data_IF_167368274555
#
_entry.id   IF_167368274555
#
_cell.length_a   1.000
_cell.length_b   1.000
_cell.length_c   1.000
_cell.angle_alpha   90.00
_cell.angle_beta   90.00
_cell.angle_gamma   90.00
#
_symmetry.space_group_name_H-M   'P 1'
#
loop_
_entity.id
_entity.type
_entity.pdbx_description
1 polymer ?
#
# COMPACT_ATOMS: atom_id res chain seq x y z
N UNK A 1 23.81 4.13 8.86
CA UNK A 1 23.74 5.05 8.09
C UNK A 1 22.34 4.53 7.09
N UNK A 2 22.86 5.66 5.82
CA UNK A 2 21.34 5.11 5.38
C UNK A 2 21.28 4.03 4.51
N UNK A 3 22.37 3.35 4.38
CA UNK A 3 21.95 1.82 3.73
C UNK A 3 21.60 1.10 4.89
N UNK A 4 21.44 1.08 5.66
CA UNK A 4 20.16 0.38 6.56
C UNK A 4 18.58 0.27 5.97
N UNK A 5 18.10 1.47 5.70
CA UNK A 5 17.29 2.35 5.05
C UNK A 5 17.16 1.83 3.51
N UNK A 6 17.97 1.27 2.79
CA UNK A 6 17.86 1.04 1.67
C UNK A 6 17.06 0.94 0.79
N UNK A 7 16.36 -0.35 1.43
CA UNK A 7 14.96 -0.87 0.27
C UNK A 7 13.79 -0.14 0.69
N UNK A 8 13.72 1.37 1.34
CA UNK A 8 13.07 2.45 1.89
C UNK A 8 13.18 3.14 0.89
N UNK A 9 14.74 3.71 0.26
CA UNK A 9 14.98 4.77 -0.13
C UNK A 9 13.77 4.71 -1.31
N UNK A 10 13.51 6.41 -1.42
CA UNK A 10 12.69 7.04 -2.61
C UNK A 10 10.93 6.73 -1.94
N UNK A 11 10.98 6.35 -0.90
CA UNK A 11 9.84 6.21 0.03
C UNK A 11 9.47 7.55 0.92
N UNK A 12 8.66 8.50 0.77
CA UNK A 12 8.85 9.84 1.48
C UNK A 12 7.64 9.65 2.43
N UNK A 13 7.72 10.41 3.51
CA UNK A 13 7.27 11.16 4.69
C UNK A 13 6.52 11.76 4.98
N UNK A 14 5.13 10.94 4.02
CA UNK A 14 4.02 11.76 4.12
C UNK A 14 2.57 11.55 4.13
N UNK A 15 1.56 11.54 3.96
CA UNK A 15 0.45 11.10 3.83
C UNK A 15 0.09 10.88 2.67
N UNK A 16 -0.84 9.54 2.56
CA UNK A 16 -0.49 9.21 0.81
C UNK A 16 -1.19 7.88 0.83
N UNK A 17 -2.29 8.52 -0.57
CA UNK A 17 -2.24 6.92 -1.31
C UNK A 17 -1.59 6.43 -2.16
N UNK A 18 -1.39 4.84 -1.43
CA UNK A 18 0.03 4.60 -2.49
C UNK A 18 -0.40 3.12 -2.93
N UNK A 19 0.43 2.45 -3.76
CA UNK A 19 0.22 1.06 -4.64
C UNK A 19 1.87 0.33 -3.88
N UNK A 20 0.99 -0.74 -3.42
CA UNK A 20 2.29 -2.22 -3.45
C UNK A 20 2.43 -2.76 -5.07
N UNK A 21 3.18 -2.48 -5.65
CA UNK A 21 3.47 -4.37 -6.86
C UNK A 21 4.78 -4.93 -6.63
N UNK A 22 4.50 -5.85 -7.87
CA UNK A 22 5.85 -6.61 -7.62
C UNK A 22 6.37 -6.32 -8.98
N UNK A 23 7.46 -6.36 -9.28
CA UNK A 23 8.62 -6.51 -10.71
C UNK A 23 7.71 -8.01 -10.92
N UNK A 24 7.73 -7.42 -12.99
CA UNK A 24 7.27 -8.64 -13.28
C UNK A 24 5.53 -9.43 -12.56
N UNK A 25 4.99 -8.69 -12.12
CA UNK A 25 3.38 -8.59 -11.80
C UNK A 25 2.89 -7.79 -12.32
N UNK A 26 1.70 -7.60 -12.95
CA UNK A 26 0.15 -6.94 -13.13
C UNK A 26 -0.30 -6.81 -11.96
N UNK A 27 -0.38 -7.22 -10.86
CA UNK A 27 -0.97 -7.49 -9.93
C UNK A 27 -0.45 -6.37 -8.89
N UNK A 28 -1.39 -5.42 -8.07
CA UNK A 28 -1.03 -4.55 -7.25
C UNK A 28 -2.13 -4.73 -5.94
N UNK A 29 -1.93 -4.02 -5.14
CA UNK A 29 -2.27 -3.55 -4.02
C UNK A 29 -2.41 -1.69 -3.78
N UNK A 30 -3.95 -1.83 -3.42
CA UNK A 30 -3.65 -0.10 -2.83
C UNK A 30 -4.18 0.15 -1.72
N UNK A 31 -3.31 1.08 -0.89
CA UNK A 31 -3.75 1.39 0.35
C UNK A 31 -3.48 2.86 0.70
N UNK A 32 -3.91 3.10 2.02
CA UNK A 32 -3.92 4.58 2.72
C UNK A 32 -2.82 5.14 3.88
N UNK A 33 -2.45 5.82 4.32
CA UNK A 33 -1.65 6.20 5.35
C UNK A 33 -2.45 7.75 5.83
N UNK A 34 -2.42 7.88 6.71
CA UNK A 34 -3.06 9.62 6.98
C UNK A 34 -1.65 10.17 7.75
N UNK A 35 -0.86 8.98 8.25
CA UNK A 35 0.34 9.43 9.11
C UNK A 35 1.73 9.45 8.10
N UNK A 36 2.71 8.65 8.27
CA UNK A 36 4.06 8.57 7.43
C UNK A 36 4.12 7.37 6.64
N UNK A 37 3.89 7.32 5.31
CA UNK A 37 4.12 6.47 4.54
C UNK A 37 5.11 5.65 4.53
N UNK A 38 6.29 6.02 4.53
CA UNK A 38 7.65 5.43 4.79
C UNK A 38 7.28 4.55 6.14
N UNK A 39 6.71 4.36 6.92
CA UNK A 39 6.34 3.66 8.25
C UNK A 39 5.68 2.69 8.20
N UNK A 40 4.41 2.88 6.85
CA UNK A 40 3.50 2.29 6.75
C UNK A 40 4.41 0.83 5.95
N UNK A 41 4.66 1.55 5.05
CA UNK A 41 5.79 0.61 4.40
C UNK A 41 6.62 -0.16 4.79
N UNK A 42 6.98 0.06 5.85
CA UNK A 42 7.45 -0.85 6.65
C UNK A 42 7.39 -1.79 7.29
N UNK A 43 5.80 -1.23 7.67
CA UNK A 43 5.05 -2.37 8.83
C UNK A 43 4.20 -3.47 7.46
N UNK A 44 3.72 -2.95 6.45
CA UNK A 44 3.46 -4.05 5.79
C UNK A 44 4.73 -5.07 5.27
N UNK A 45 5.99 -4.65 4.80
CA UNK A 45 7.04 -5.25 4.45
C UNK A 45 7.83 -5.93 6.25
N UNK A 46 7.28 -5.64 6.64
CA UNK A 46 7.84 -6.27 8.39
C UNK A 46 6.52 -7.78 8.74
N UNK A 47 5.52 -7.37 8.18
CA UNK A 47 4.54 -8.47 8.17
C UNK A 47 4.41 -9.16 7.20
N UNK A 48 4.52 -9.39 6.03
CA UNK A 48 5.29 -9.95 4.89
C UNK A 48 6.27 -10.84 5.00
N UNK A 49 7.23 -10.51 5.55
CA UNK A 49 8.36 -11.30 5.84
C UNK A 49 8.26 -12.03 7.10
N UNK A 50 7.39 -11.70 7.91
CA UNK A 50 6.96 -12.73 9.01
C UNK A 50 6.37 -13.94 8.65
N UNK A 51 5.19 -13.33 7.25
CA UNK A 51 4.15 -14.44 6.86
C UNK A 51 2.70 -14.18 7.96
N UNK A 52 2.53 -13.11 8.00
CA UNK A 52 1.21 -12.77 9.00
C UNK A 52 0.95 -11.40 8.80
N UNK A 53 1.06 -11.38 7.25
CA UNK A 53 0.38 -10.10 6.57
C UNK A 53 -1.32 -10.60 6.74
N UNK A 54 -2.48 -9.73 7.01
CA UNK A 54 -3.52 -9.91 7.02
C UNK A 54 -4.09 -9.52 5.88
N UNK A 55 -3.77 -9.57 4.78
CA UNK A 55 -4.24 -9.50 3.34
C UNK A 55 -3.16 -10.81 2.84
N UNK A 56 -4.19 -11.75 2.47
CA UNK A 56 -3.61 -13.01 2.39
C UNK A 56 -3.06 -13.16 0.55
N UNK A 57 -4.21 -12.24 -0.30
CA UNK A 57 -3.81 -11.86 -1.57
C UNK A 57 -2.42 -11.38 -1.78
N UNK A 58 -2.20 -10.48 -1.28
CA UNK A 58 -0.76 -9.61 -0.74
C UNK A 58 0.34 -10.76 -0.56
N UNK A 59 -0.11 -11.38 0.68
CA UNK A 59 1.20 -12.14 0.95
C UNK A 59 1.55 -13.22 -0.04
N UNK A 60 0.16 -13.67 -0.59
CA UNK A 60 0.90 -14.92 -1.52
C UNK A 60 1.32 -14.26 -2.76
N UNK A 61 1.42 -12.83 -2.80
CA UNK A 61 2.12 -12.53 -4.33
C UNK A 61 3.56 -12.36 -3.96
N UNK A 62 3.86 -11.86 -2.45
CA UNK A 62 5.19 -11.33 -1.63
C UNK A 62 5.93 -12.90 -1.87
N UNK A 63 4.81 -13.69 -1.28
CA UNK A 63 5.95 -15.22 -1.45
C UNK A 63 5.94 -15.50 -2.38
N UNK A 64 5.29 -15.67 -3.98
CA UNK A 64 5.91 -15.86 -5.32
C UNK A 64 6.94 -15.51 -5.75
N UNK A 65 6.86 -13.57 -5.90
CA UNK A 65 8.19 -12.70 -6.14
C UNK A 65 9.07 -12.58 -5.79
N UNK A 66 8.69 -12.72 -3.64
CA UNK A 66 9.82 -12.15 -3.07
C UNK A 66 9.85 -11.15 -3.00
N UNK A 67 10.83 -10.46 -1.77
CA UNK A 67 10.99 -9.35 -1.32
C UNK A 67 11.66 -8.10 -2.23
N UNK A 68 12.48 -9.26 -2.93
CA UNK A 68 13.60 -8.03 -3.84
C UNK A 68 12.52 -7.67 -5.05
N UNK A 69 11.52 -8.07 -4.96
CA UNK A 69 10.44 -7.50 -6.28
C UNK A 69 9.78 -6.37 -5.71
N UNK A 70 9.39 -6.44 -4.66
CA UNK A 70 8.28 -5.07 -3.94
C UNK A 70 8.54 -3.86 -4.12
N UNK A 71 7.37 -3.05 -4.58
CA UNK A 71 7.67 -1.19 -5.26
C UNK A 71 6.68 -0.89 -4.02
N UNK A 72 6.92 -0.06 -4.31
CA UNK A 72 5.76 1.10 -3.53
C UNK A 72 5.80 2.43 -4.20
N UNK A 73 4.79 2.69 -4.44
CA UNK A 73 4.49 4.14 -5.12
C UNK A 73 3.51 4.71 -5.13
N UNK A 74 3.59 6.14 -5.02
CA UNK A 74 2.44 7.10 -4.40
C UNK A 74 1.68 7.42 -5.35
N UNK A 75 0.51 7.12 -5.52
CA UNK A 75 -0.74 7.48 -6.30
C UNK A 75 -1.59 8.81 -6.15
N UNK A 76 -1.49 9.27 -5.02
CA UNK A 76 -1.60 10.76 -4.57
C UNK A 76 -1.35 10.92 -3.23
N UNK A 77 -0.55 12.27 -2.36
CA UNK A 77 -0.15 12.77 -1.57
C UNK A 77 -1.53 13.66 -0.83
N UNK A 78 -1.56 12.96 0.14
CA UNK A 78 -2.68 13.81 0.87
C UNK A 78 -2.42 14.66 2.00
N UNK A 79 -3.05 16.06 2.06
CA UNK A 79 -2.68 16.87 2.59
C UNK A 79 -2.66 16.84 4.27
N UNK A 80 -2.10 17.41 4.77
CA UNK A 80 -1.68 17.55 6.44
C UNK A 80 -3.35 17.27 6.79
N UNK A 81 -3.31 16.86 8.03
CA UNK A 81 -4.89 16.73 8.96
C UNK A 81 -5.94 16.24 7.87
N UNK A 82 -5.56 15.65 7.24
CA UNK A 82 -6.85 14.94 6.21
C UNK A 82 -7.45 13.59 7.33
N UNK A 83 -9.06 14.11 7.24
CA UNK A 83 -9.45 12.80 7.89
C UNK A 83 -9.72 11.60 7.57
N UNK A 84 -9.52 10.57 8.38
CA UNK A 84 -9.55 9.25 7.72
C UNK A 84 -10.60 8.78 7.11
N UNK A 85 -11.78 9.97 7.50
CA UNK A 85 -13.13 9.28 6.07
C UNK A 85 -12.86 10.01 4.96
N UNK A 86 -12.14 11.20 4.73
CA UNK A 86 -11.55 11.93 3.60
C UNK A 86 -10.58 11.18 2.38
N UNK A 87 -9.40 10.63 3.24
CA UNK A 87 -8.70 9.63 2.77
C UNK A 87 -9.44 8.14 2.38
N UNK A 88 -10.51 7.67 3.40
CA UNK A 88 -10.89 6.51 2.51
C UNK A 88 -11.98 6.92 1.60
N UNK A 89 -12.43 8.15 1.64
CA UNK A 89 -12.86 8.55 0.12
C UNK A 89 -12.17 8.29 -1.59
N UNK A 90 -11.03 9.36 -0.95
CA UNK A 90 -9.60 9.42 -2.13
C UNK A 90 -9.46 7.60 -2.46
N UNK A 91 -9.01 6.86 -1.62
CA UNK A 91 -8.23 5.65 -1.49
C UNK A 91 -9.36 4.83 -2.77
N UNK A 92 -10.53 5.27 -1.82
CA UNK A 92 -11.64 4.35 -2.63
C UNK A 92 -12.26 4.77 -4.23
N UNK A 93 -11.72 6.31 -4.81
CA UNK A 93 -11.79 6.89 -6.02
C UNK A 93 -10.43 5.74 -6.76
N UNK A 94 -9.43 5.75 -6.32
CA UNK A 94 -8.01 4.97 -6.58
C UNK A 94 -8.36 3.52 -6.95
N UNK A 95 -9.32 2.93 -6.10
CA UNK A 95 -9.42 1.40 -5.83
C UNK A 95 -10.59 1.55 -7.37
N UNK A 96 -11.69 2.27 -7.65
CA UNK A 96 -12.42 1.86 -8.47
C UNK A 96 -11.68 2.27 -9.62
N UNK A 97 -10.98 3.22 -9.58
CA UNK A 97 -9.88 4.12 -10.90
C UNK A 97 -9.21 2.71 -11.56
N UNK A 98 -8.77 2.30 -10.60
CA UNK A 98 -7.73 1.21 -11.27
C UNK A 98 -7.70 -0.11 -10.70
N UNK A 99 -9.12 -0.95 -9.94
CA UNK A 99 -9.13 -2.17 -9.58
C UNK A 99 -8.21 -2.93 -9.03
N UNK A 100 -7.57 -2.68 -8.41
CA UNK A 100 -6.44 -3.17 -7.48
C UNK A 100 -7.16 -5.45 -7.42
N UNK A 101 -5.75 -6.24 -7.97
CA UNK A 101 -6.18 -7.39 -8.10
C UNK A 101 -6.02 -7.69 -6.70
N UNK A 102 -5.41 -7.06 -5.45
CA UNK A 102 -4.76 -7.73 -4.73
C UNK A 102 -5.52 -7.25 -3.34
N UNK A 103 -6.74 -5.94 -3.47
CA UNK A 103 -6.85 -5.83 -2.24
C UNK A 103 -8.04 -6.96 -2.13
N UNK A 104 -8.55 -6.95 -0.67
CA UNK A 104 -10.00 -8.00 -0.41
C UNK A 104 -10.87 -7.24 -0.09
N UNK A 105 -11.50 -5.88 0.22
CA UNK A 105 -12.31 -5.11 0.22
C UNK A 105 -12.52 -4.19 -1.11
N UNK A 106 -12.61 -3.92 -2.13
CA UNK A 106 -12.79 -3.01 -3.16
C UNK A 106 -13.80 -1.90 -3.08
N UNK A 107 -14.70 -2.26 -2.43
CA UNK A 107 -15.97 -1.49 -2.39
C UNK A 107 -16.18 -0.92 -1.14
N UNK A 108 -15.51 -0.24 0.07
CA UNK A 108 -15.35 -0.01 1.38
C UNK A 108 -16.61 0.88 1.35
N UNK A 109 -16.42 1.61 0.71
CA UNK A 109 -17.69 3.12 0.84
C UNK A 109 -18.77 2.66 -0.32
N UNK A 110 -18.80 2.15 -0.81
CA UNK A 110 -19.91 1.79 -2.26
C UNK A 110 -20.60 0.89 -1.22
N UNK A 111 -19.96 -0.33 -0.98
CA UNK A 111 -20.95 -1.37 -0.45
C UNK A 111 -21.55 -1.14 0.65
N UNK A 112 -21.60 -0.51 1.28
CA UNK A 112 -22.63 0.39 2.71
C UNK A 112 -23.37 1.05 2.38
N UNK A 113 -25.06 -0.15 2.29
CA UNK A 113 -25.84 0.18 1.91
C UNK A 113 -26.92 0.33 2.92
#
# INVERSE_FOLDING_TARGET
LGHKNSKYLGIPDIPAIYKIYFINSNKFYIGMTCSVLRKRYGCHISELVRNIHRNRKLQAEFDKYGQNAVRCEVLQELKPHTSNYKALEIESFWIHKLNPELNILKHKIGDIK
#
